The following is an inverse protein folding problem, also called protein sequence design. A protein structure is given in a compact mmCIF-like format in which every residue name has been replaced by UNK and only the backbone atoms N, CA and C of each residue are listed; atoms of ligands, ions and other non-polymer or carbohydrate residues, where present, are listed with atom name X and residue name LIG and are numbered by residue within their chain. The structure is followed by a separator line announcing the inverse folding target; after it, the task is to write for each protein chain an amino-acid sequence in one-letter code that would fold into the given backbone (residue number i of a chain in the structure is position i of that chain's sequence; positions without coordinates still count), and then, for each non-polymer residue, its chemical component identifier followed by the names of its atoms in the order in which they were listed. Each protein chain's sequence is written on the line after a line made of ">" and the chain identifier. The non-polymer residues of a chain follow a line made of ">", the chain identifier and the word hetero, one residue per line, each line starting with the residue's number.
data_IF_481594851243
#
_entry.id   IF_481594851243
#
_cell.length_a   1.000
_cell.length_b   1.000
_cell.length_c   1.000
_cell.angle_alpha   90.00
_cell.angle_beta   90.00
_cell.angle_gamma   90.00
#
_symmetry.space_group_name_H-M   'P 1'
#
loop_
_entity.id
_entity.type
_entity.pdbx_description
1 polymer ?
#
# COMPACT_ATOMS: atom_id res chain seq x y z
N UNK A 1 3.33 22.12 -20.65
CA UNK A 1 2.57 22.69 -19.80
C UNK A 1 1.27 21.29 -19.58
N UNK A 2 0.73 20.87 -18.65
CA UNK A 2 -0.19 20.04 -18.10
C UNK A 2 -1.35 19.27 -18.77
N UNK A 3 -1.24 18.19 -19.32
CA UNK A 3 -2.11 17.55 -20.31
C UNK A 3 -3.44 17.13 -19.61
N UNK A 4 -4.55 16.23 -20.29
CA UNK A 4 -5.39 16.17 -20.06
C UNK A 4 -6.03 14.97 -18.35
N UNK A 5 -6.75 15.66 -17.70
CA UNK A 5 -7.61 14.69 -16.85
C UNK A 5 -7.76 13.55 -17.35
N UNK A 6 -7.20 12.44 -16.81
CA UNK A 6 -7.73 10.98 -17.59
C UNK A 6 -8.64 10.90 -16.75
N UNK A 7 -10.12 10.07 -17.36
CA UNK A 7 -10.51 9.33 -16.11
C UNK A 7 -10.60 8.17 -16.05
N UNK A 8 -9.90 7.41 -16.22
CA UNK A 8 -9.50 6.14 -15.04
C UNK A 8 -8.68 6.75 -14.04
N UNK A 9 -9.06 6.31 -12.79
CA UNK A 9 -7.81 6.18 -11.67
C UNK A 9 -7.83 4.88 -10.76
N UNK A 10 -6.85 4.30 -11.07
CA UNK A 10 -6.85 2.98 -10.21
C UNK A 10 -5.35 3.21 -9.05
N UNK A 11 -5.63 2.27 -7.85
CA UNK A 11 -4.48 2.29 -6.97
C UNK A 11 -3.27 1.86 -7.71
N UNK A 12 -1.99 2.25 -7.14
CA UNK A 12 -0.80 2.49 -7.57
C UNK A 12 -0.26 0.82 -7.65
N UNK A 13 -0.63 -0.33 -6.79
CA UNK A 13 -0.86 -1.83 -6.34
C UNK A 13 -1.89 -2.56 -8.33
N UNK A 14 -2.17 -2.06 -8.77
CA UNK A 14 -2.83 -2.33 -10.25
C UNK A 14 -2.19 -2.11 -11.16
N UNK A 15 -1.36 -0.51 -11.12
CA UNK A 15 -0.50 0.24 -12.06
C UNK A 15 1.18 0.69 -11.72
N UNK A 16 1.20 -0.83 -11.59
CA UNK A 16 2.77 -1.19 -11.52
C UNK A 16 3.24 -0.86 -12.88
N UNK A 17 4.33 -0.71 -12.77
CA UNK A 17 5.27 -0.03 -14.41
C UNK A 17 6.41 -1.67 -14.43
N UNK A 18 6.11 -2.80 -13.30
CA UNK A 18 6.90 -3.97 -13.39
C UNK A 18 6.42 -4.59 -14.43
N UNK A 19 4.95 -4.31 -14.56
CA UNK A 19 4.22 -5.39 -15.01
C UNK A 19 3.19 -4.82 -16.37
N UNK A 20 2.25 -5.90 -17.26
CA UNK A 20 1.87 -4.91 -18.49
C UNK A 20 0.47 -4.66 -17.52
N UNK A 21 -0.22 -3.64 -18.20
CA UNK A 21 0.05 -2.94 -19.10
C UNK A 21 1.44 -1.71 -18.97
N UNK A 22 1.53 -1.27 -17.77
CA UNK A 22 2.48 -0.39 -17.04
C UNK A 22 4.00 -0.50 -17.27
N UNK A 23 4.26 -1.34 -17.70
CA UNK A 23 5.51 -1.89 -18.23
C UNK A 23 5.73 -1.03 -19.60
N UNK A 24 4.66 -1.06 -20.59
CA UNK A 24 4.80 -0.67 -21.59
C UNK A 24 3.78 0.84 -22.31
N UNK A 25 3.45 0.70 -21.07
CA UNK A 25 2.72 2.32 -21.01
C UNK A 25 4.03 3.34 -20.89
N UNK A 26 4.64 2.96 -19.86
CA UNK A 26 6.11 3.95 -19.73
C UNK A 26 7.09 4.22 -19.95
N UNK A 27 7.22 2.32 -21.04
CA UNK A 27 8.49 2.80 -21.64
C UNK A 27 9.12 3.56 -22.67
N UNK A 28 8.18 4.06 -22.94
CA UNK A 28 9.25 5.14 -24.33
C UNK A 28 8.91 6.71 -23.67
N UNK A 29 8.41 6.94 -22.91
CA UNK A 29 8.53 8.32 -22.30
C UNK A 29 9.77 9.01 -22.21
N UNK A 30 11.08 8.39 -22.20
CA UNK A 30 12.13 9.30 -22.02
C UNK A 30 12.41 9.88 -23.92
N UNK A 31 12.18 8.88 -24.68
CA UNK A 31 12.25 8.92 -26.43
C UNK A 31 11.43 10.33 -26.40
N UNK A 32 10.19 10.49 -26.14
CA UNK A 32 9.97 12.05 -26.04
C UNK A 32 10.74 13.15 -25.84
N UNK A 33 11.40 12.93 -25.07
CA UNK A 33 12.07 14.14 -24.04
C UNK A 33 13.01 14.66 -25.34
N UNK A 34 13.40 13.59 -26.15
CA UNK A 34 14.66 14.35 -27.54
C UNK A 34 13.54 14.56 -28.60
N UNK A 35 12.61 15.64 -28.42
CA UNK A 35 11.53 15.99 -30.04
C UNK A 35 11.84 17.51 -29.55
N UNK A 36 12.15 18.08 -31.01
CA UNK A 36 12.60 19.49 -30.16
C UNK A 36 11.29 20.50 -30.01
N UNK A 37 11.82 21.36 -28.86
CA UNK A 37 10.97 21.88 -27.79
C UNK A 37 10.24 20.97 -26.61
N UNK A 38 10.63 20.08 -26.50
CA UNK A 38 9.78 19.23 -25.16
C UNK A 38 11.11 19.17 -24.20
N UNK A 39 10.55 19.31 -23.13
CA UNK A 39 11.96 19.00 -21.79
C UNK A 39 11.73 17.94 -21.09
N UNK A 40 10.27 17.86 -20.77
CA UNK A 40 9.43 16.62 -19.92
C UNK A 40 8.52 16.22 -20.44
N UNK A 41 8.29 14.97 -19.95
CA UNK A 41 6.97 14.64 -20.13
C UNK A 41 6.98 12.87 -18.96
N UNK A 42 5.86 13.60 -18.27
CA UNK A 42 5.04 12.85 -16.95
C UNK A 42 4.19 11.86 -17.20
N UNK A 43 3.95 10.91 -16.65
CA UNK A 43 2.39 10.64 -16.71
C UNK A 43 2.44 9.92 -14.91
N UNK A 44 1.70 10.31 -14.60
CA UNK A 44 1.17 10.03 -13.47
C UNK A 44 -0.42 9.20 -13.05
N UNK A 45 -0.14 8.32 -12.20
CA UNK A 45 -1.38 7.29 -12.18
C UNK A 45 -2.51 7.39 -11.33
N UNK A 46 -2.67 9.26 -10.35
CA UNK A 46 -3.49 9.42 -9.61
C UNK A 46 -2.85 8.80 -8.30
N UNK A 47 -4.01 9.66 -7.63
CA UNK A 47 -4.57 9.00 -6.44
C UNK A 47 -5.85 8.75 -6.02
N UNK A 48 -6.07 7.61 -5.31
CA UNK A 48 -7.19 6.97 -5.63
C UNK A 48 -8.27 7.35 -4.44
N UNK A 49 -7.23 7.48 -3.59
CA UNK A 49 -7.98 7.19 -1.82
C UNK A 49 -8.36 9.12 -1.53
N UNK A 50 -7.82 10.00 -2.33
CA UNK A 50 -8.52 11.13 -2.54
C UNK A 50 -9.86 11.41 -3.09
N UNK A 51 -10.63 11.74 -2.34
CA UNK A 51 -11.84 11.87 -2.64
C UNK A 51 -11.64 13.25 -3.05
N UNK A 52 -11.86 14.09 -3.69
CA UNK A 52 -11.52 15.30 -4.69
C UNK A 52 -11.47 15.64 -6.34
N UNK A 53 -12.13 16.54 -6.72
CA UNK A 53 -12.04 16.52 -8.23
C UNK A 53 -11.52 16.54 -9.09
N UNK A 54 -9.80 16.93 -8.97
CA UNK A 54 -9.01 16.62 -9.54
C UNK A 54 -8.19 14.97 -9.09
N UNK A 55 -8.29 14.38 -8.65
CA UNK A 55 -8.05 13.05 -8.34
C UNK A 55 -8.36 12.21 -9.81
N UNK A 56 -7.58 11.92 -10.88
CA UNK A 56 -7.12 11.42 -12.24
C UNK A 56 -5.38 10.67 -12.16
N UNK A 57 -5.46 10.29 -12.99
CA UNK A 57 -4.18 9.70 -13.79
C UNK A 57 -4.65 11.50 -14.74
N UNK A 58 -2.51 11.70 -15.29
CA UNK A 58 -2.23 12.66 -15.90
C UNK A 58 -1.19 12.37 -16.46
N UNK A 59 -1.08 13.03 -17.56
CA UNK A 59 0.04 13.25 -18.73
C UNK A 59 0.05 15.13 -18.58
N UNK A 60 1.58 14.75 -18.26
CA UNK A 60 2.28 15.89 -18.19
C UNK A 60 3.39 16.35 -18.82
N UNK A 61 3.14 17.49 -20.18
CA UNK A 61 4.28 17.92 -20.29
C UNK A 61 5.00 18.46 -20.33
N UNK A 62 6.13 18.96 -20.44
CA UNK A 62 6.77 20.76 -20.51
C UNK A 62 7.86 20.85 -21.68
N UNK A 63 7.63 21.96 -21.91
CA UNK A 63 7.89 22.25 -22.88
C UNK A 63 7.97 23.84 -23.63
N UNK A 64 8.68 24.21 -24.54
CA UNK A 64 8.46 25.46 -25.45
C UNK A 64 7.39 25.16 -26.74
N UNK A 65 7.19 24.19 -27.30
CA UNK A 65 6.78 23.99 -28.45
C UNK A 65 5.27 23.43 -28.15
N UNK A 66 4.16 23.71 -28.45
CA UNK A 66 2.84 23.52 -27.58
C UNK A 66 2.00 22.47 -28.46
N UNK A 67 2.20 22.45 -30.05
CA UNK A 67 1.53 21.82 -30.93
C UNK A 67 2.38 20.26 -30.72
N UNK A 68 3.63 19.95 -30.18
CA UNK A 68 4.25 18.28 -30.12
C UNK A 68 3.75 17.99 -29.18
N UNK A 69 3.86 19.23 -27.90
CA UNK A 69 2.85 18.59 -26.43
C UNK A 69 1.92 18.49 -26.56
N UNK A 70 0.85 18.82 -27.00
CA UNK A 70 -0.49 18.96 -27.09
C UNK A 70 -0.83 17.65 -27.85
N UNK A 71 0.24 17.13 -29.20
CA UNK A 71 0.26 15.73 -29.54
C UNK A 71 0.64 14.79 -28.57
N UNK A 72 1.38 14.66 -27.97
CA UNK A 72 2.24 14.17 -27.07
C UNK A 72 1.25 13.57 -26.01
N UNK A 73 0.63 14.41 -25.26
CA UNK A 73 -0.11 14.52 -24.38
C UNK A 73 -1.77 13.58 -25.01
N UNK A 74 -1.94 14.03 -25.83
CA UNK A 74 -3.49 13.23 -26.75
C UNK A 74 -2.93 12.12 -26.82
N UNK A 75 -1.43 11.55 -27.28
CA UNK A 75 -1.45 10.09 -27.81
C UNK A 75 -1.76 9.43 -25.96
N UNK A 76 -0.63 9.92 -25.78
CA UNK A 76 -0.23 8.74 -24.39
C UNK A 76 -1.62 8.55 -23.32
N UNK A 77 -2.29 9.87 -23.05
CA UNK A 77 -3.47 9.40 -22.96
C UNK A 77 -4.63 8.33 -23.06
N UNK A 78 -4.49 8.50 -24.17
CA UNK A 78 -5.33 7.33 -25.40
C UNK A 78 -4.89 6.14 -25.15
N UNK A 79 -3.95 6.00 -24.68
CA UNK A 79 -2.76 4.82 -25.04
C UNK A 79 -3.05 3.89 -23.47
N UNK A 80 -3.46 4.95 -22.54
CA UNK A 80 -3.33 4.89 -21.07
C UNK A 80 -4.93 4.51 -20.67
N UNK A 81 -6.25 5.40 -22.02
CA UNK A 81 -7.42 4.86 -21.86
C UNK A 81 -7.65 3.53 -22.45
N UNK A 82 -7.33 3.24 -23.44
CA UNK A 82 -7.63 2.35 -24.12
C UNK A 82 -7.07 0.82 -23.17
N UNK A 83 -6.09 1.21 -22.87
CA UNK A 83 -5.08 -0.43 -21.67
C UNK A 83 -6.01 -0.20 -20.00
N UNK A 84 -7.23 0.43 -19.57
CA UNK A 84 -7.58 0.54 -18.51
C UNK A 84 -8.28 -0.66 -17.99
N UNK A 85 -8.50 -1.32 -19.05
CA UNK A 85 -9.12 -3.20 -18.42
C UNK A 85 -8.10 -4.19 -17.89
N UNK A 86 -6.57 -4.10 -18.55
CA UNK A 86 -5.90 -4.42 -18.43
C UNK A 86 -4.85 -4.45 -17.83
N UNK A 87 -5.37 -3.38 -16.39
CA UNK A 87 -4.54 -3.20 -14.75
C UNK A 87 -5.14 -4.45 -14.18
N UNK A 88 -4.51 -4.67 -13.35
CA UNK A 88 -4.93 -6.26 -12.55
C UNK A 88 -3.60 -6.04 -11.33
N UNK A 89 -3.97 -6.65 -10.03
CA UNK A 89 -3.08 -6.87 -8.91
C UNK A 89 -2.17 -7.95 -9.50
N UNK A 90 -0.71 -7.64 -8.92
CA UNK A 90 0.01 -8.32 -9.35
C UNK A 90 -0.13 -10.83 -8.94
N UNK A 91 -0.41 -10.31 -7.67
CA UNK A 91 -0.41 -11.13 -6.19
C UNK A 91 -2.07 -10.93 -6.36
N UNK A 92 -2.75 -13.06 -6.04
CA UNK A 92 -3.67 -13.28 -6.11
C UNK A 92 -4.20 -12.57 -4.40
N UNK A 93 -5.66 -11.74 -5.15
CA UNK A 93 -6.59 -11.38 -4.04
C UNK A 93 -7.55 -11.97 -3.58
N UNK A 94 -7.92 -11.43 -2.30
CA UNK A 94 -9.04 -12.32 -1.52
C UNK A 94 -9.33 -11.22 -0.34
N UNK A 95 -10.63 -11.36 0.07
CA UNK A 95 -10.86 -10.98 1.88
C UNK A 95 -9.46 -11.74 2.84
N UNK A 96 -9.94 -11.28 4.01
CA UNK A 96 -8.61 -11.10 4.89
C UNK A 96 -8.64 -12.84 5.49
N UNK A 97 -10.60 -13.28 5.64
CA UNK A 97 -10.34 -14.85 5.69
C UNK A 97 -10.24 -15.90 4.46
N UNK A 98 -10.35 -15.20 3.89
CA UNK A 98 -9.68 -15.97 2.16
C UNK A 98 -8.31 -16.14 2.09
N UNK A 99 -7.93 -15.13 2.11
CA UNK A 99 -6.22 -15.38 2.37
C UNK A 99 -5.75 -15.87 3.25
N UNK A 100 -6.54 -16.20 4.37
CA UNK A 100 -5.79 -16.68 5.49
C UNK A 100 -5.88 -17.86 5.30
N UNK A 101 -6.91 -18.65 4.83
CA UNK A 101 -7.38 -19.71 4.50
C UNK A 101 -6.61 -20.27 3.82
N UNK A 102 -6.61 -19.81 2.70
CA UNK A 102 -4.99 -20.26 1.72
C UNK A 102 -3.97 -20.20 2.20
N UNK A 103 -3.58 -19.17 3.18
CA UNK A 103 -2.22 -19.76 3.96
C UNK A 103 -2.29 -20.87 4.49
N UNK A 104 -2.91 -20.92 5.18
CA UNK A 104 -3.24 -21.87 6.27
C UNK A 104 -2.72 -23.61 5.75
N UNK A 105 -3.71 -23.84 4.32
CA UNK A 105 -3.67 -25.12 3.67
C UNK A 105 -2.91 -25.01 2.80
N UNK A 106 -1.62 -24.27 3.08
CA UNK A 106 -0.45 -23.70 1.85
C UNK A 106 0.94 -25.23 2.39
N UNK A 107 1.42 -25.99 1.22
CA UNK A 107 2.51 -26.64 1.43
C UNK A 107 3.80 -25.77 1.40
N UNK A 108 3.60 -24.54 0.99
CA UNK A 108 5.14 -23.72 0.83
C UNK A 108 4.68 -22.86 2.01
N UNK A 109 5.84 -22.53 2.11
CA UNK A 109 6.11 -21.32 3.17
C UNK A 109 7.49 -20.60 3.02
N UNK A 110 7.39 -19.24 3.39
CA UNK A 110 6.33 -18.39 4.31
C UNK A 110 5.35 -18.01 3.34
N UNK A 111 4.49 -18.09 3.38
CA UNK A 111 2.61 -17.57 2.49
C UNK A 111 2.83 -16.12 3.32
N UNK A 112 3.17 -14.73 2.10
CA UNK A 112 3.44 -13.57 2.81
C UNK A 112 2.52 -12.84 1.95
N UNK A 113 1.13 -12.50 3.03
CA UNK A 113 -0.06 -12.07 3.10
C UNK A 113 0.17 -10.10 2.91
N UNK A 114 -0.22 -9.48 2.03
CA UNK A 114 0.09 -7.94 2.38
C UNK A 114 -1.59 -7.64 3.14
N UNK A 115 -1.46 -6.75 4.03
CA UNK A 115 -2.76 -6.29 4.40
C UNK A 115 -2.85 -4.91 3.77
N UNK A 116 -3.50 -4.88 2.79
CA UNK A 116 -3.62 -3.43 1.78
C UNK A 116 -3.89 -2.17 2.79
N UNK A 117 -5.10 -2.62 2.71
CA UNK A 117 -5.72 -1.52 3.37
C UNK A 117 -5.47 -0.78 4.62
N UNK A 118 -4.12 -1.27 5.66
CA UNK A 118 -3.45 -0.03 5.82
C UNK A 118 -2.23 -0.72 6.21
N UNK A 119 -2.25 -0.24 4.59
CA UNK A 119 -0.24 0.02 4.28
C UNK A 119 -0.29 1.83 4.81
N UNK A 120 0.72 1.83 5.78
CA UNK A 120 1.65 3.14 5.79
C UNK A 120 1.70 4.03 4.65
N UNK A 121 2.66 3.37 3.86
CA UNK A 121 3.40 3.76 2.61
C UNK A 121 2.34 4.50 1.72
N UNK A 122 1.21 3.50 1.89
CA UNK A 122 0.00 4.18 0.88
C UNK A 122 -0.89 5.72 1.37
N UNK A 123 -0.33 5.88 3.20
CA UNK A 123 -1.22 6.77 4.12
C UNK A 123 -2.14 6.16 5.27
N UNK A 124 -2.14 4.75 5.31
CA UNK A 124 -2.26 4.25 5.84
C UNK A 124 -1.88 4.28 7.70
N UNK A 125 -2.73 4.18 8.61
CA UNK A 125 -2.81 4.33 9.99
C UNK A 125 -1.91 3.15 10.43
N UNK A 126 -1.55 1.64 9.99
CA UNK A 126 -0.83 0.92 10.37
C UNK A 126 -1.50 0.66 11.43
N UNK A 127 -2.27 1.19 12.27
CA UNK A 127 -2.65 0.09 13.57
C UNK A 127 -4.21 -0.23 13.99
N UNK A 128 -4.70 -0.71 12.53
CA UNK A 128 -6.04 -1.35 12.39
C UNK A 128 -5.86 -3.01 13.04
N UNK A 129 -6.89 -3.54 13.12
CA UNK A 129 -6.43 -4.81 13.67
C UNK A 129 -7.20 -5.87 13.88
N UNK A 130 -8.02 -5.41 12.06
CA UNK A 130 -8.82 -6.85 11.73
C UNK A 130 -7.78 -7.59 11.35
N UNK A 131 -6.48 -7.51 10.80
CA UNK A 131 -5.64 -8.88 11.10
C UNK A 131 -5.74 -9.43 11.94
N UNK A 132 -4.92 -8.77 13.21
CA UNK A 132 -4.78 -9.23 14.06
C UNK A 132 -5.61 -10.32 14.88
N UNK A 133 -7.25 -9.97 14.89
CA UNK A 133 -8.20 -10.47 15.01
C UNK A 133 -8.91 -11.58 14.32
N UNK A 134 -8.57 -11.66 12.83
CA UNK A 134 -8.53 -12.32 12.56
C UNK A 134 -7.83 -14.20 12.38
N UNK A 135 -6.45 -13.53 12.73
CA UNK A 135 -5.87 -14.48 13.24
C UNK A 135 -5.81 -15.11 14.37
N UNK A 136 -6.16 -14.19 15.28
CA UNK A 136 -6.57 -15.24 16.96
C UNK A 136 -7.57 -15.90 16.70
N UNK A 137 -8.91 -15.30 15.60
CA UNK A 137 -10.40 -15.59 15.87
C UNK A 137 -10.07 -17.52 15.26
N UNK A 138 -9.05 -17.54 13.91
CA UNK A 138 -8.96 -18.34 13.34
C UNK A 138 -8.15 -19.48 14.09
N UNK A 139 -7.38 -18.76 15.35
CA UNK A 139 -6.54 -19.58 16.03
C UNK A 139 -4.96 -20.07 15.63
N UNK A 140 -4.46 -19.28 14.45
CA UNK A 140 -3.17 -19.42 13.63
C UNK A 140 -2.58 -19.14 14.22
N UNK A 141 -1.49 -19.98 14.30
CA UNK A 141 -0.36 -20.11 14.66
C UNK A 141 1.13 -20.12 13.65
N UNK A 142 2.26 -19.82 14.43
CA UNK A 142 3.43 -19.32 13.90
C UNK A 142 3.72 -18.38 12.26
N UNK A 143 3.41 -17.41 12.78
CA UNK A 143 2.57 -16.11 12.01
C UNK A 143 3.81 -14.44 12.55
N UNK A 144 4.33 -14.10 11.37
CA UNK A 144 4.79 -12.91 12.04
C UNK A 144 3.87 -11.94 11.40
N UNK A 145 4.13 -10.70 12.47
CA UNK A 145 2.28 -9.47 11.89
C UNK A 145 3.58 -8.38 11.90
N UNK A 146 3.54 -8.17 10.98
CA UNK A 146 4.43 -6.96 10.74
C UNK A 146 4.23 -5.25 10.80
N UNK A 147 4.40 -4.33 11.38
CA UNK A 147 4.27 -3.05 11.24
C UNK A 147 2.99 -2.59 12.32
N UNK A 148 2.51 -2.86 13.50
CA UNK A 148 1.20 -2.55 14.43
C UNK A 148 1.87 -1.64 14.89
N UNK A 149 1.37 0.07 14.63
CA UNK A 149 1.94 1.16 15.10
C UNK A 149 0.33 1.74 16.59
N UNK A 150 1.30 1.20 17.42
CA UNK A 150 0.88 1.48 19.00
C UNK A 150 1.74 2.00 19.96
N UNK A 151 1.60 3.30 20.23
CA UNK A 151 2.70 3.80 21.27
C UNK A 151 2.38 3.20 22.41
N UNK A 152 0.95 3.48 23.19
CA UNK A 152 0.93 2.64 24.71
C UNK A 152 1.20 1.23 24.71
N UNK A 153 0.93 0.54 23.80
CA UNK A 153 1.93 -0.52 23.83
C UNK A 153 3.13 -0.84 23.46
N UNK A 154 3.98 0.21 22.82
CA UNK A 154 5.42 0.00 22.76
C UNK A 154 5.96 0.48 23.94
N UNK A 155 5.31 1.53 24.27
CA UNK A 155 5.90 1.99 25.89
C UNK A 155 6.00 1.16 27.22
N UNK A 156 4.61 0.09 27.25
CA UNK A 156 4.55 -1.03 27.98
C UNK A 156 5.32 -1.66 27.85
N UNK A 157 5.70 -2.32 26.65
CA UNK A 157 7.06 -3.40 26.60
C UNK A 157 8.47 -2.47 27.22
N UNK A 158 8.53 -1.70 27.01
CA UNK A 158 9.92 -0.57 27.36
C UNK A 158 9.69 -0.87 28.93
N UNK A 159 8.50 -0.57 29.42
CA UNK A 159 8.83 -0.15 31.07
C UNK A 159 8.77 -1.60 31.48
N UNK A 160 8.53 -2.86 31.00
CA UNK A 160 8.23 -4.42 31.26
C UNK A 160 9.56 -4.50 30.91
N UNK A 161 10.50 -4.19 30.00
CA UNK A 161 11.70 -5.01 29.48
C UNK A 161 11.67 -6.33 29.08
N UNK A 162 12.87 -6.80 28.43
CA UNK A 162 13.18 -8.02 27.36
C UNK A 162 12.51 -9.39 28.67
N UNK A 163 11.86 -10.58 28.08
CA UNK A 163 11.67 -11.27 28.92
C UNK A 163 10.47 -11.28 29.66
N UNK A 164 9.99 -9.92 29.74
CA UNK A 164 8.41 -9.84 30.17
C UNK A 164 7.64 -10.50 30.35
N UNK A 165 6.76 -10.81 30.64
CA UNK A 165 5.21 -11.45 30.46
C UNK A 165 4.27 -10.15 30.68
N UNK A 166 3.34 -9.37 29.84
CA UNK A 166 2.14 -8.10 30.35
C UNK A 166 1.28 -8.74 29.37
N UNK A 167 0.08 -8.13 29.75
CA UNK A 167 -1.04 -7.81 29.35
C UNK A 167 -0.76 -6.26 28.67
N UNK A 168 -1.41 -6.85 27.33
CA UNK A 168 -1.34 -5.33 26.03
C UNK A 168 -2.59 -5.72 25.48
N UNK A 169 -3.20 -4.51 25.33
CA UNK A 169 -4.16 -3.73 24.59
C UNK A 169 -3.22 -2.92 23.17
N UNK A 170 -4.04 -3.84 22.00
CA UNK A 170 -2.66 -3.98 20.89
C UNK A 170 -3.67 -2.69 19.30
N UNK A 171 -3.65 -1.71 19.36
CA UNK A 171 -3.98 -1.06 18.12
C UNK A 171 -5.23 -0.47 18.26
N UNK A 172 -6.19 0.24 16.88
CA UNK A 172 -7.07 1.38 17.41
C UNK A 172 -6.64 2.43 17.90
N UNK A 173 -5.27 2.65 17.94
CA UNK A 173 -5.39 3.90 19.11
C UNK A 173 -5.05 5.66 17.77
N UNK A 174 -4.79 5.23 16.50
CA UNK A 174 -4.67 6.10 16.11
C UNK A 174 -6.21 6.25 15.38
N UNK A 175 -6.80 5.21 15.21
CA UNK A 175 -8.35 4.97 14.60
C UNK A 175 -9.24 4.22 15.28
N UNK A 176 -9.64 4.99 16.16
CA UNK A 176 -10.59 4.30 17.33
C UNK A 176 -12.16 4.02 16.81
N UNK A 177 -12.44 4.82 15.73
CA UNK A 177 -13.55 4.66 14.93
C UNK A 177 -13.97 3.49 13.77
N UNK A 178 -12.89 3.22 13.12
CA UNK A 178 -12.95 1.98 12.52
C UNK A 178 -12.61 0.83 13.22
N UNK A 179 -11.82 0.91 13.90
CA UNK A 179 -11.45 -0.94 14.55
C UNK A 179 -11.44 -0.27 15.84
N UNK A 180 -10.97 -1.97 16.60
CA UNK A 180 -10.96 -1.37 18.56
C UNK A 180 -9.68 -2.24 18.71
N UNK A 181 -9.41 -2.11 19.75
CA UNK A 181 -8.23 -2.82 20.05
C UNK A 181 -8.17 -4.33 20.53
N UNK A 182 -6.96 -5.21 20.64
CA UNK A 182 -7.33 -6.23 20.81
C UNK A 182 -6.46 -6.44 22.60
N UNK A 183 -7.33 -7.38 23.18
CA UNK A 183 -6.53 -7.82 24.15
C UNK A 183 -5.94 -9.12 24.32
N UNK A 184 -4.67 -9.10 24.57
CA UNK A 184 -3.70 -9.78 24.37
C UNK A 184 -3.32 -9.90 26.06
N UNK A 185 -3.89 -10.99 26.78
CA UNK A 185 -3.80 -11.82 28.22
C UNK A 185 -2.07 -11.88 28.56
N UNK A 186 -0.99 -12.29 27.52
CA UNK A 186 -0.19 -12.62 28.03
C UNK A 186 0.89 -12.37 26.90
N UNK A 187 1.54 -11.35 26.40
CA UNK A 187 2.20 -11.06 25.50
C UNK A 187 3.69 -11.52 26.51
N UNK A 188 4.77 -11.72 25.54
CA UNK A 188 6.24 -11.84 25.84
C UNK A 188 6.71 -10.49 25.30
N UNK A 189 7.69 -9.73 25.76
CA UNK A 189 8.52 -8.97 25.04
C UNK A 189 9.63 -9.87 24.79
N UNK A 190 10.10 -9.75 23.65
CA UNK A 190 11.28 -10.73 22.87
C UNK A 190 12.36 -9.70 22.07
N UNK A 191 12.20 -8.55 22.37
CA UNK A 191 13.09 -7.49 21.37
C UNK A 191 12.83 -5.97 21.90
N UNK A 192 13.41 -5.18 21.82
CA UNK A 192 12.88 -3.66 21.94
C UNK A 192 14.75 -2.99 21.47
N UNK A 193 14.34 -2.30 20.67
CA UNK A 193 15.48 -1.66 19.45
C UNK A 193 16.08 -0.12 20.76
N UNK A 194 17.06 -0.62 20.77
CA UNK A 194 17.89 0.93 21.52
C UNK A 194 17.46 2.51 20.58
N UNK A 195 16.86 2.73 21.27
CA UNK A 195 16.71 4.41 20.78
C UNK A 195 17.07 5.80 21.91
N UNK A 196 17.37 6.79 21.54
CA UNK A 196 17.31 7.75 22.17
C UNK A 196 16.35 8.60 22.16
N UNK A 197 15.10 8.32 21.70
CA UNK A 197 14.44 9.14 21.93
C UNK A 197 12.71 7.65 22.22
N UNK A 198 11.69 8.16 22.78
CA UNK A 198 10.92 7.26 23.19
C UNK A 198 10.00 6.89 21.19
N UNK A 199 9.70 8.04 21.10
CA UNK A 199 8.81 8.15 19.52
C UNK A 199 9.38 7.05 18.86
N UNK A 200 10.93 6.90 18.80
CA UNK A 200 11.72 6.10 17.93
C UNK A 200 11.21 4.53 18.08
N UNK A 201 11.08 4.01 19.19
CA UNK A 201 11.05 2.60 20.09
C UNK A 201 10.66 1.74 18.84
N UNK A 202 10.82 0.86 18.78
CA UNK A 202 9.91 -0.30 18.21
C UNK A 202 10.24 -1.61 19.10
N UNK A 203 9.24 -2.56 19.34
CA UNK A 203 9.18 -3.73 20.42
C UNK A 203 9.12 -4.68 19.53
N UNK A 204 9.32 -5.87 19.94
CA UNK A 204 8.56 -7.44 19.26
C UNK A 204 8.17 -8.15 20.33
N UNK A 205 6.90 -8.83 20.41
CA UNK A 205 6.17 -8.92 20.97
C UNK A 205 6.02 -10.95 20.23
N UNK A 206 5.48 -11.94 21.07
CA UNK A 206 5.26 -12.92 21.25
C UNK A 206 3.75 -13.74 22.20
N UNK A 207 2.72 -13.84 21.83
CA UNK A 207 1.74 -13.86 22.22
C UNK A 207 1.07 -15.18 21.27
N UNK A 208 0.07 -16.22 21.71
CA UNK A 208 -0.89 -16.97 21.09
C UNK A 208 -0.34 -17.67 19.65
N UNK A 209 1.15 -18.05 19.60
CA UNK A 209 1.95 -18.49 18.20
C UNK A 209 2.07 -17.30 17.45
N UNK A 210 1.76 -16.02 17.65
CA UNK A 210 2.12 -14.85 16.84
C UNK A 210 3.28 -14.39 17.32
N UNK A 211 4.47 -13.64 16.21
CA UNK A 211 5.62 -12.13 16.58
C UNK A 211 4.64 -11.17 16.27
N UNK A 212 4.59 -10.09 17.13
CA UNK A 212 4.09 -9.26 16.06
C UNK A 212 5.19 -7.79 16.38
N UNK A 213 5.39 -7.28 15.48
CA UNK A 213 6.59 -5.99 16.04
C UNK A 213 5.16 -4.48 16.30
N UNK A 214 5.82 -4.23 17.24
CA UNK A 214 5.47 -2.58 17.40
C UNK A 214 6.01 -1.82 17.28
N UNK A 215 5.19 -0.62 16.99
CA UNK A 215 5.99 0.51 16.72
C UNK A 215 5.53 1.84 17.73
N UNK A 216 6.12 2.97 18.20
CA UNK A 216 5.46 4.08 18.22
C UNK A 216 5.36 5.00 17.65
N UNK A 217 5.74 4.93 16.60
CA UNK A 217 5.37 6.23 15.36
C UNK A 217 5.58 4.76 14.11
N UNK A 218 4.27 5.53 13.06
CA UNK A 218 3.83 4.87 11.58
C UNK A 218 5.30 4.75 11.03
N UNK A 219 5.53 3.23 10.94
CA UNK A 219 6.72 2.59 10.73
C UNK A 219 6.10 1.94 9.25
N UNK A 220 6.88 2.03 8.26
CA UNK A 220 6.60 0.69 6.77
C UNK A 220 7.62 -0.57 7.25
N UNK A 221 7.11 -1.70 7.64
CA UNK A 221 7.79 -2.76 7.76
C UNK A 221 7.39 -3.89 6.79
N UNK A 222 8.72 -3.69 5.38
CA UNK A 222 7.69 -3.86 4.15
C UNK A 222 9.32 -4.91 3.46
N UNK A 223 10.62 -4.55 4.06
CA UNK A 223 11.52 -5.72 3.92
C UNK A 223 12.13 -6.29 4.66
N UNK A 224 13.11 -7.59 4.61
CA UNK A 224 13.40 -8.86 5.52
C UNK A 224 13.96 -8.32 6.13
N UNK A 225 15.02 -7.30 5.91
CA UNK A 225 15.92 -6.56 6.64
C UNK A 225 15.15 -6.12 7.13
N UNK A 226 14.56 -5.14 7.30
CA UNK A 226 14.26 -4.68 8.45
C UNK A 226 13.39 -4.99 9.67
N UNK A 227 13.06 -6.74 9.59
CA UNK A 227 12.38 -7.44 10.58
C UNK A 227 14.11 -8.06 11.56
N UNK A 228 15.20 -8.61 10.15
CA UNK A 228 16.24 -8.90 11.19
C UNK A 228 17.25 -8.40 11.67
N UNK A 229 17.26 -7.24 11.36
CA UNK A 229 17.64 -5.99 12.17
C UNK A 229 17.20 -5.90 13.47
N UNK A 230 15.96 -6.14 13.68
CA UNK A 230 14.97 -6.34 15.25
C UNK A 230 15.15 -8.08 15.56
N UNK A 231 15.93 -8.70 14.80
CA UNK A 231 15.98 -10.21 15.69
C UNK A 231 15.24 -11.49 14.81
N UNK A 232 14.68 -10.85 13.90
CA UNK A 232 13.21 -11.73 13.52
C UNK A 232 13.67 -11.74 12.02
N UNK A 233 14.11 -13.58 11.74
CA UNK A 233 13.85 -14.03 10.26
C UNK A 233 12.46 -14.13 9.99
N UNK A 234 12.19 -13.26 8.76
CA UNK A 234 10.40 -13.99 8.36
C UNK A 234 10.62 -15.06 7.61
N UNK A 235 11.77 -15.38 7.17
CA UNK A 235 11.99 -16.69 6.47
C UNK A 235 11.77 -18.15 7.40
N UNK A 236 11.52 -17.81 8.87
CA UNK A 236 11.45 -19.03 9.77
C UNK A 236 9.77 -19.02 9.73
N UNK A 237 8.93 -18.11 9.80
CA UNK A 237 7.36 -18.29 9.82
C UNK A 237 6.57 -19.15 8.81
N UNK A 238 5.45 -19.64 8.96
CA UNK A 238 4.86 -20.10 7.68
C UNK A 238 3.79 -18.93 7.26
N UNK A 239 3.51 -17.98 7.95
CA UNK A 239 2.61 -16.82 7.36
C UNK A 239 3.68 -15.54 7.98
N UNK A 240 3.30 -14.64 7.26
CA UNK A 240 3.75 -13.36 7.39
C UNK A 240 3.20 -12.67 6.32
N UNK A 241 2.46 -11.44 7.76
CA UNK A 241 1.23 -10.57 7.16
C UNK A 241 1.89 -9.15 7.59
N UNK A 242 2.14 -8.85 6.24
CA UNK A 242 2.66 -7.22 6.18
C UNK A 242 1.60 -5.80 5.81
N UNK A 243 1.85 -4.90 6.53
CA UNK A 243 0.93 -3.56 6.03
C UNK A 243 1.43 -2.73 5.08
N UNK A 244 1.40 -3.57 3.75
CA UNK A 244 1.83 -2.89 2.40
C UNK A 244 1.19 -3.16 1.59
N UNK A 245 1.00 -2.11 -0.01
CA UNK A 245 0.34 -2.72 -1.09
C UNK A 245 0.81 -3.46 -1.99
N UNK A 246 2.35 -3.22 -2.32
CA UNK A 246 3.38 -4.12 -2.97
C UNK A 246 4.44 -4.98 -1.84
N UNK A 247 4.55 -6.01 -2.39
CA UNK A 247 6.07 -6.79 -1.43
C UNK A 247 7.22 -6.39 -2.02
N UNK A 248 8.40 -5.34 -1.01
CA UNK A 248 9.51 -5.47 -1.15
C UNK A 248 9.61 -6.43 -2.30
N UNK A 249 11.20 -6.44 -2.66
CA UNK A 249 12.38 -7.46 -3.80
C UNK A 249 12.37 -8.46 -2.48
N UNK A 250 13.30 -7.90 -1.58
CA UNK A 250 13.58 -9.36 -0.50
C UNK A 250 12.75 -9.80 0.21
N UNK A 251 11.29 -9.22 0.08
CA UNK A 251 9.90 -10.34 0.53
C UNK A 251 9.53 -10.62 -0.18
N UNK A 252 9.95 -10.30 -1.81
CA UNK A 252 9.05 -10.86 -3.10
C UNK A 252 9.53 -12.74 -3.39
N UNK A 253 10.84 -12.35 -2.83
CA UNK A 253 12.41 -13.76 -2.91
C UNK A 253 11.78 -14.78 -1.78
N UNK A 254 11.24 -13.72 -0.75
CA UNK A 254 10.68 -15.07 0.40
C UNK A 254 9.17 -15.68 0.39
N UNK A 255 8.22 -15.09 -0.57
CA UNK A 255 7.03 -15.61 -0.54
C UNK A 255 6.99 -16.43 -1.37
N UNK A 256 6.46 -17.30 -0.83
CA UNK A 256 5.94 -18.91 -1.57
C UNK A 256 4.86 -19.70 -1.02
N UNK A 257 3.58 -18.70 -1.57
CA UNK A 257 3.28 -17.85 -2.19
C UNK A 257 3.20 -16.64 -1.71
N UNK A 258 2.88 -15.93 -2.55
CA UNK A 258 1.96 -14.30 -2.11
C UNK A 258 1.05 -14.20 -2.59
N UNK A 259 0.22 -13.23 -1.64
CA UNK A 259 -1.31 -13.06 -1.44
C UNK A 259 -1.60 -11.76 -0.96
N UNK A 260 -2.69 -10.82 -1.27
CA UNK A 260 -2.72 -10.18 -0.96
C UNK A 260 -4.78 -9.59 -0.52
N UNK A 261 -4.53 -9.34 0.68
CA UNK A 261 -6.12 -8.92 1.30
C UNK A 261 -6.72 -7.69 0.52
N UNK A 262 -7.44 -7.64 0.30
CA UNK A 262 -8.40 -6.60 0.61
C UNK A 262 -9.00 -6.25 1.34
N UNK A 263 -8.19 -5.66 2.64
CA UNK A 263 -8.47 -5.29 3.97
C UNK A 263 -9.30 -4.16 3.78
N UNK A 264 -10.13 -3.76 5.17
CA UNK A 264 -10.88 -2.62 5.11
C UNK A 264 -9.26 -1.27 5.92
N UNK A 265 -9.57 -0.51 5.50
CA UNK A 265 -8.69 0.67 6.21
C UNK A 265 -8.52 1.78 5.15
N UNK A 266 -8.39 2.99 5.44
CA UNK A 266 -8.05 4.08 4.85
C UNK A 266 -7.39 4.05 3.65
N UNK A 267 -6.71 3.01 3.16
CA UNK A 267 -5.94 2.76 1.95
C UNK A 267 -6.32 1.64 1.29
N UNK A 268 -7.65 1.28 1.18
CA UNK A 268 -8.84 0.16 0.78
C UNK A 268 -8.92 -0.11 -0.66
N UNK A 269 -8.14 -1.43 -1.20
CA UNK A 269 -7.80 -1.53 -2.71
C UNK A 269 -9.24 -1.80 -3.40
N UNK A 270 -10.67 -2.58 -2.21
CA UNK A 270 -11.78 -2.63 -2.96
C UNK A 270 -12.52 -1.15 -3.48
N UNK A 271 -12.09 -0.83 -4.47
CA UNK A 271 -11.62 0.53 -4.95
C UNK A 271 -13.21 1.29 -5.32
N UNK A 272 -14.00 0.15 -5.54
CA UNK A 272 -15.15 0.49 -6.29
C UNK A 272 -16.04 0.40 -4.50
N UNK A 273 -16.16 -0.11 -3.68
CA UNK A 273 -16.69 -0.19 -2.45
C UNK A 273 -16.18 1.06 -1.25
N UNK A 274 -15.22 2.32 -1.86
CA UNK A 274 -14.91 2.98 -0.87
C UNK A 274 -15.66 4.32 -1.11
N UNK A 275 -15.82 5.27 -0.50
CA UNK A 275 -16.90 6.76 -0.40
C UNK A 275 -16.34 7.43 -1.47
N UNK A 276 -17.20 7.88 -2.95
CA UNK A 276 -17.12 8.71 -3.85
C UNK A 276 -18.19 9.99 -3.65
N UNK A 277 -17.61 10.95 -3.25
CA UNK A 277 -18.90 11.87 -3.34
C UNK A 277 -18.44 13.21 -3.96
N UNK A 278 -16.86 13.58 -4.25
CA UNK A 278 -16.53 14.58 -4.56
C UNK A 278 -16.15 14.44 -6.29
N UNK A 279 -15.06 13.36 -6.28
CA UNK A 279 -15.31 12.94 -7.35
C UNK A 279 -15.98 13.33 -8.62
N UNK A 280 -15.38 14.09 -9.92
CA UNK A 280 -15.88 13.82 -11.33
C UNK A 280 -16.34 12.39 -11.65
N UNK A 281 -17.24 12.01 -12.61
CA UNK A 281 -17.42 10.98 -13.16
C UNK A 281 -16.11 10.35 -13.75
N UNK A 282 -15.77 9.21 -12.79
CA UNK A 282 -14.40 8.55 -13.15
C UNK A 282 -14.42 6.95 -13.24
N UNK A 283 -14.12 6.36 -14.24
CA UNK A 283 -14.09 4.93 -14.07
C UNK A 283 -12.74 4.33 -13.24
N UNK A 284 -12.88 3.47 -12.10
CA UNK A 284 -14.07 2.51 -12.86
C UNK A 284 -15.50 2.57 -12.18
N UNK A 285 -15.63 3.30 -10.96
CA UNK A 285 -16.68 3.79 -10.36
C UNK A 285 -18.20 4.06 -11.69
N UNK A 286 -17.56 4.71 -12.69
CA UNK A 286 -18.91 4.78 -13.98
C UNK A 286 -17.96 4.30 -14.87
N UNK A 287 -18.89 2.84 -15.45
CA UNK A 287 -18.34 1.72 -15.93
C UNK A 287 -18.44 1.92 -17.41
N UNK A 288 -19.39 2.51 -17.77
CA UNK A 288 -19.63 2.45 -19.09
C UNK A 288 -19.06 4.85 -19.80
N UNK A 289 -18.39 4.88 -18.93
CA UNK A 289 -18.07 6.12 -18.83
C UNK A 289 -16.99 6.67 -20.15
N UNK A 290 -17.69 7.41 -20.99
CA UNK A 290 -17.63 7.61 -22.30
C UNK A 290 -16.42 8.93 -21.98
N UNK A 291 -15.24 9.04 -22.59
CA UNK A 291 -13.83 9.56 -21.96
C UNK A 291 -13.43 9.65 -23.55
N UNK A 292 -12.87 11.24 -23.88
CA UNK A 292 -11.91 11.69 -24.72
C UNK A 292 -10.67 12.90 -24.08
N UNK A 293 -10.07 12.50 -24.68
CA UNK A 293 -8.90 13.66 -24.20
C UNK A 293 -9.18 15.00 -24.71
N UNK A 294 -9.18 15.94 -23.39
CA UNK A 294 -9.17 17.34 -23.40
C UNK A 294 -7.92 18.03 -22.82
N UNK A 295 -6.81 17.81 -23.71
CA UNK A 295 -5.70 18.79 -23.91
C UNK A 295 -5.74 20.32 -23.27
N UNK A 296 -5.26 20.77 -22.43
CA UNK A 296 -4.85 22.05 -21.45
C UNK A 296 -3.73 23.08 -21.32
N UNK A 297 -4.12 24.42 -21.50
CA UNK A 297 -2.90 24.65 -21.21
C UNK A 297 -2.71 25.73 -19.74
N UNK A 298 -1.87 25.25 -18.96
CA UNK A 298 -1.38 26.47 -17.55
C UNK A 298 -1.74 27.16 -17.83
N UNK A 299 -2.37 27.77 -17.10
CA UNK A 299 -2.85 29.20 -16.72
C UNK A 299 -1.73 29.93 -16.26
N UNK A 300 -0.46 29.38 -16.10
CA UNK A 300 0.97 30.09 -15.47
C UNK A 300 1.13 30.47 -17.07
N UNK A 301 1.49 29.91 -17.80
CA UNK A 301 1.76 29.96 -19.47
C UNK A 301 2.32 31.66 -20.00
N UNK A 302 0.36 31.79 -19.87
CA UNK A 302 0.33 33.56 -20.43
C UNK A 302 1.06 34.75 -19.26
N UNK A 303 1.14 34.25 -18.37
CA UNK A 303 2.26 35.43 -17.14
C UNK A 303 3.78 35.24 -18.01
N UNK A 304 3.60 36.11 -19.05
CA UNK A 304 4.65 36.41 -19.63
C UNK A 304 5.18 37.99 -19.32
#
# INVERSE_FOLDING_TARGET
>A
MCGPVFRPLLPGEQSSTEWEPGRRLWSDLSEYNRLPGILDVSQLVGYVWADEPRAAASVVTTGTNITEQTRIVTELANRYWNARHEFHFDSPTGTIEECLSRAMASATHPVVISDSGDNPGGGGNSDQTFFLQALLKAGTKDVLLGGMTDRPATDACYRAGVGATLPLSIGATLDPLMCRPVQVKKAVVKHLTSVTRPEEGEAVVEFDGITATLSARRRLYHSAEAFRDIGVDPAQFKIVVLKCGYLHPTMKVLANPALMALSRGAINQDILHIGNHRRQPTWPWVADLAWTPTPYVSARFERK
#
